data_IF_869498451288
#
_entry.id   IF_869498451288
#
_cell.length_a   1.000
_cell.length_b   1.000
_cell.length_c   1.000
_cell.angle_alpha   90.00
_cell.angle_beta   90.00
_cell.angle_gamma   90.00
#
_symmetry.space_group_name_H-M   'P 1'
#
loop_
_entity.id
_entity.type
_entity.pdbx_description
1 polymer ?
#
# COMPACT_ATOMS: atom_id res chain seq x y z
N UNK A 1 -25.32 0.55 -6.14
CA UNK A 1 -24.10 1.67 -5.95
C UNK A 1 -22.63 1.40 -6.96
N UNK A 2 -22.42 0.67 -6.74
CA UNK A 2 -20.77 0.21 -7.44
C UNK A 2 -21.10 0.44 -9.18
N UNK A 3 -21.74 -0.47 -9.43
CA UNK A 3 -21.67 -0.34 -11.10
C UNK A 3 -22.22 1.23 -11.22
N UNK A 4 -22.92 2.21 -10.59
CA UNK A 4 -23.40 3.60 -11.49
C UNK A 4 -21.78 4.63 -10.83
N UNK A 5 -20.71 4.25 -10.34
CA UNK A 5 -19.59 4.81 -10.20
C UNK A 5 -18.27 4.34 -11.26
N UNK A 6 -18.82 3.45 -11.85
CA UNK A 6 -17.62 2.39 -13.03
C UNK A 6 -18.16 2.79 -14.32
N UNK A 7 -19.42 3.48 -14.44
CA UNK A 7 -20.76 3.64 -15.35
C UNK A 7 -19.39 4.65 -16.29
N UNK A 8 -19.40 4.93 -18.08
CA UNK A 8 -18.72 5.84 -18.21
C UNK A 8 -19.76 6.18 -19.81
N UNK A 9 -20.33 7.07 -19.44
CA UNK A 9 -20.80 7.51 -20.96
C UNK A 9 -22.11 6.83 -20.80
N UNK A 10 -22.99 6.29 -20.30
CA UNK A 10 -23.97 5.78 -19.56
C UNK A 10 -24.05 4.34 -20.10
N UNK A 11 -23.06 3.75 -20.76
CA UNK A 11 -22.94 2.19 -20.82
C UNK A 11 -22.63 1.31 -19.92
N UNK A 12 -24.56 0.93 -19.49
CA UNK A 12 -24.23 0.08 -18.02
C UNK A 12 -23.88 -1.33 -18.70
N UNK A 13 -23.94 -1.91 -19.71
CA UNK A 13 -23.42 -2.93 -20.10
C UNK A 13 -22.31 -3.69 -19.97
N UNK A 14 -21.07 -2.11 -20.58
CA UNK A 14 -19.47 -2.53 -20.09
C UNK A 14 -19.59 -2.53 -18.96
N UNK A 15 -20.23 -1.73 -17.93
CA UNK A 15 -19.77 -1.63 -16.29
C UNK A 15 -20.07 -2.73 -15.37
N UNK A 16 -20.95 -3.71 -15.86
CA UNK A 16 -21.51 -4.93 -16.11
C UNK A 16 -20.53 -6.10 -15.85
N UNK A 17 -19.67 -6.14 -17.42
CA UNK A 17 -18.75 -6.72 -17.86
C UNK A 17 -17.73 -6.60 -17.33
N UNK A 18 -17.46 -5.28 -17.09
CA UNK A 18 -15.97 -5.20 -16.20
C UNK A 18 -16.25 -5.57 -14.61
N UNK A 19 -17.18 -5.63 -13.75
CA UNK A 19 -17.52 -6.10 -12.70
C UNK A 19 -17.24 -7.25 -12.62
N UNK A 20 -17.90 -8.01 -13.45
CA UNK A 20 -18.19 -9.89 -13.67
C UNK A 20 -16.47 -10.37 -14.07
N UNK A 21 -16.32 -9.85 -14.70
CA UNK A 21 -14.34 -9.80 -15.01
C UNK A 21 -13.57 -9.85 -14.10
N UNK A 22 -14.16 -8.86 -13.23
CA UNK A 22 -12.70 -8.37 -12.06
C UNK A 22 -13.20 -9.46 -11.03
N UNK A 23 -14.70 -9.72 -10.28
CA UNK A 23 -14.65 -10.66 -9.48
C UNK A 23 -14.21 -12.41 -9.99
N UNK A 24 -14.51 -12.69 -11.61
CA UNK A 24 -14.12 -13.81 -11.80
C UNK A 24 -12.27 -13.75 -11.66
N UNK A 25 -11.70 -12.75 -11.98
CA UNK A 25 -10.36 -12.86 -11.67
C UNK A 25 -9.90 -12.76 -10.05
N UNK A 26 -10.75 -12.17 -9.39
CA UNK A 26 -9.92 -12.66 -7.89
C UNK A 26 -10.72 -13.80 -7.39
N UNK A 27 -11.85 -14.89 -7.84
CA UNK A 27 -12.26 -15.93 -7.40
C UNK A 27 -10.73 -17.24 -8.08
N UNK A 28 -10.15 -16.92 -9.13
CA UNK A 28 -8.84 -17.21 -9.76
C UNK A 28 -8.07 -17.30 -9.04
N UNK A 29 -7.46 -16.33 -8.42
CA UNK A 29 -6.56 -15.58 -7.80
C UNK A 29 -6.62 -16.25 -5.99
N UNK A 30 -7.71 -16.01 -5.63
CA UNK A 30 -7.54 -16.04 -4.19
C UNK A 30 -8.59 -17.19 -3.72
N UNK A 31 -8.67 -18.20 -4.23
CA UNK A 31 -9.77 -19.29 -4.38
C UNK A 31 -10.69 -19.22 -3.35
N UNK A 32 -11.37 -18.18 -2.69
CA UNK A 32 -12.02 -17.61 -1.56
C UNK A 32 -13.08 -16.79 -2.39
N UNK A 33 -14.56 -16.65 -1.54
CA UNK A 33 -15.41 -16.24 -2.46
C UNK A 33 -15.16 -14.90 -2.56
N UNK A 34 -15.13 -14.22 -3.65
CA UNK A 34 -15.06 -13.00 -3.92
C UNK A 34 -15.76 -11.79 -3.89
N UNK A 35 -17.23 -12.25 -3.10
CA UNK A 35 -17.67 -10.81 -2.99
C UNK A 35 -17.79 -10.51 -1.74
N UNK A 36 -16.96 -11.68 -0.80
CA UNK A 36 -16.12 -11.55 0.74
C UNK A 36 -14.96 -10.47 0.28
N UNK A 37 -14.41 -10.92 -0.38
CA UNK A 37 -13.05 -10.14 -0.47
C UNK A 37 -13.51 -8.73 -1.06
N UNK A 38 -14.24 -8.57 -1.71
CA UNK A 38 -14.84 -6.79 -2.48
C UNK A 38 -15.30 -6.62 -1.03
N UNK A 39 -16.25 -7.34 -0.22
CA UNK A 39 -17.11 -6.55 0.73
C UNK A 39 -15.40 -6.09 1.77
N UNK A 40 -14.86 -6.48 2.36
CA UNK A 40 -13.66 -6.57 3.19
C UNK A 40 -12.85 -5.34 2.54
N UNK A 41 -12.45 -5.54 1.29
CA UNK A 41 -11.81 -4.17 1.06
C UNK A 41 -12.54 -3.10 0.54
N UNK A 42 -13.71 -2.81 0.52
CA UNK A 42 -14.26 -1.75 0.73
C UNK A 42 -14.27 -1.13 2.16
N UNK A 43 -14.42 -1.91 3.01
CA UNK A 43 -14.58 -1.89 4.47
C UNK A 43 -13.45 -1.23 4.65
N UNK A 44 -12.64 -1.50 4.55
CA UNK A 44 -10.73 -1.52 4.55
C UNK A 44 -10.73 -0.09 3.65
N UNK A 45 -10.70 0.51 3.26
CA UNK A 45 -11.18 1.45 2.25
C UNK A 45 -12.15 3.14 2.59
N UNK A 46 -13.21 2.28 3.76
CA UNK A 46 -13.78 2.93 3.96
C UNK A 46 -13.56 4.50 5.20
N UNK A 47 -14.01 5.25 4.86
CA UNK A 47 -13.26 6.51 6.09
C UNK A 47 -14.60 6.85 6.48
N UNK A 48 -14.00 7.09 7.86
CA UNK A 48 -15.35 7.39 9.20
C UNK A 48 -15.32 8.86 9.42
N UNK A 49 -13.85 9.61 8.80
CA UNK A 49 -13.48 10.94 9.28
C UNK A 49 -13.24 11.73 7.93
N UNK A 50 -13.32 12.87 7.54
CA UNK A 50 -13.55 13.51 6.74
C UNK A 50 -12.82 14.57 7.02
N UNK A 51 -11.73 15.50 6.13
CA UNK A 51 -11.87 16.65 6.89
C UNK A 51 -12.11 17.99 6.26
N UNK A 52 -12.80 18.85 6.30
CA UNK A 52 -13.66 20.38 5.64
C UNK A 52 -12.92 21.17 6.26
N UNK A 53 -12.70 22.13 5.09
CA UNK A 53 -12.24 23.34 5.23
C UNK A 53 -13.03 24.81 5.63
N UNK A 54 -12.97 24.85 7.01
CA UNK A 54 -13.42 25.94 8.03
C UNK A 54 -13.12 27.20 8.22
N UNK A 55 -13.30 28.00 7.66
CA UNK A 55 -12.66 29.64 7.88
C UNK A 55 -12.82 30.16 9.54
N UNK A 56 -11.81 30.10 10.28
CA UNK A 56 -11.67 30.96 11.33
C UNK A 56 -10.84 32.19 11.39
N UNK A 57 -11.09 33.22 12.05
CA UNK A 57 -9.98 34.05 12.43
C UNK A 57 -9.37 34.75 10.88
N UNK A 58 -9.29 34.50 9.99
CA UNK A 58 -9.29 34.81 8.65
C UNK A 58 -8.17 33.57 7.95
N UNK A 59 -7.87 32.59 8.32
CA UNK A 59 -6.89 31.73 7.96
C UNK A 59 -8.33 30.22 7.36
N UNK A 60 -7.91 29.32 6.70
CA UNK A 60 -8.50 27.88 6.58
C UNK A 60 -8.26 27.11 6.82
N UNK A 61 -8.44 26.30 8.19
CA UNK A 61 -8.35 25.34 8.90
C UNK A 61 -9.10 24.12 8.59
N UNK A 62 -8.12 22.73 8.41
CA UNK A 62 -8.76 21.84 8.01
C UNK A 62 -9.51 20.92 9.11
N UNK A 63 -11.14 21.15 8.76
CA UNK A 63 -11.93 20.18 10.62
C UNK A 63 -11.95 19.19 9.81
N UNK A 64 -12.08 18.07 11.28
CA UNK A 64 -12.45 17.07 10.96
C UNK A 64 -14.03 17.02 11.06
N UNK A 65 -14.65 15.85 10.64
CA UNK A 65 -16.23 15.63 10.77
C UNK A 65 -16.12 14.13 10.45
N UNK A 66 -17.26 13.71 11.27
CA UNK A 66 -17.78 11.94 11.46
C UNK A 66 -18.45 12.05 9.66
N UNK A 67 -18.28 10.90 8.82
CA UNK A 67 -19.04 10.71 7.71
C UNK A 67 -20.03 9.79 8.01
N UNK A 68 -21.01 9.59 7.44
CA UNK A 68 -22.35 9.05 7.16
C UNK A 68 -21.64 7.70 6.65
N UNK A 69 -22.33 6.35 6.78
CA UNK A 69 -21.70 5.17 6.62
C UNK A 69 -21.93 5.16 5.08
N UNK A 70 -23.36 5.45 4.55
CA UNK A 70 -23.28 5.54 3.14
C UNK A 70 -22.24 6.66 2.17
N UNK A 71 -22.27 7.69 2.49
CA UNK A 71 -21.17 8.97 2.06
C UNK A 71 -19.86 8.18 2.00
N UNK A 72 -19.25 7.28 3.70
CA UNK A 72 -17.98 6.80 3.55
C UNK A 72 -17.61 5.37 2.23
N UNK A 73 -18.89 5.03 2.30
CA UNK A 73 -18.37 3.82 0.99
C UNK A 73 -18.62 4.41 -0.32
N UNK A 74 -19.50 5.52 -0.06
CA UNK A 74 -19.61 6.00 -1.88
C UNK A 74 -18.14 6.80 -2.25
N UNK A 75 -17.30 7.38 -1.02
CA UNK A 75 -16.14 7.97 -0.98
C UNK A 75 -14.47 6.67 -1.10
N UNK A 76 -15.02 5.54 -0.46
CA UNK A 76 -14.15 4.61 -0.81
C UNK A 76 -14.56 3.67 -2.21
N UNK A 77 -15.42 3.82 -2.96
CA UNK A 77 -15.40 3.40 -4.30
C UNK A 77 -14.67 4.29 -4.65
N UNK A 78 -15.25 5.28 -4.93
CA UNK A 78 -14.72 6.40 -5.54
C UNK A 78 -12.96 6.76 -5.61
N UNK A 79 -12.44 5.98 -4.32
CA UNK A 79 -10.77 5.75 -4.52
C UNK A 79 -10.26 4.82 -4.90
N UNK A 80 -11.01 3.84 -4.97
CA UNK A 80 -10.36 2.19 -5.07
C UNK A 80 -10.84 2.55 -7.04
N UNK A 81 -11.68 3.19 -7.32
CA UNK A 81 -11.65 3.13 -8.79
C UNK A 81 -10.57 4.01 -9.37
N UNK A 82 -10.65 5.35 -8.67
CA UNK A 82 -9.60 6.37 -8.88
C UNK A 82 -8.15 5.61 -8.82
N UNK A 83 -7.98 4.83 -8.23
CA UNK A 83 -6.22 4.52 -8.02
C UNK A 83 -6.51 3.09 -9.24
N UNK A 84 -7.38 2.32 -9.45
CA UNK A 84 -7.90 1.32 -10.52
C UNK A 84 -7.24 2.15 -11.86
N UNK A 85 -7.78 3.16 -12.29
CA UNK A 85 -7.48 3.87 -13.54
C UNK A 85 -6.25 4.25 -13.51
N UNK A 86 -5.39 4.68 -12.50
CA UNK A 86 -4.28 5.34 -12.61
C UNK A 86 -3.03 4.21 -12.50
N UNK A 87 -3.79 2.94 -12.01
CA UNK A 87 -2.52 1.84 -12.44
C UNK A 87 -2.01 1.53 -14.06
N UNK A 88 -1.29 0.69 -13.96
CA UNK A 88 -0.91 0.64 -15.32
C UNK A 88 -1.45 -0.64 -16.01
N UNK A 89 -1.84 -0.74 -17.00
CA UNK A 89 -2.27 -2.24 -17.88
C UNK A 89 -3.51 -1.93 -18.44
N UNK A 90 -3.89 -2.99 -19.45
CA UNK A 90 -4.41 -2.84 -20.84
C UNK A 90 -6.09 -2.95 -20.44
N UNK A 91 -6.07 -3.87 -19.25
CA UNK A 91 -7.44 -3.91 -19.43
C UNK A 91 -8.33 -3.41 -17.62
N UNK A 92 -9.63 -2.41 -17.89
CA UNK A 92 -10.19 -1.93 -16.69
C UNK A 92 -10.26 -3.25 -15.83
N UNK A 93 -10.54 -4.27 -15.85
CA UNK A 93 -11.20 -5.14 -15.16
C UNK A 93 -10.15 -5.71 -14.53
N UNK A 94 -8.36 -6.25 -15.19
CA UNK A 94 -7.54 -6.71 -14.08
C UNK A 94 -6.93 -5.47 -13.30
N UNK A 95 -6.66 -4.20 -13.65
CA UNK A 95 -6.68 -3.03 -12.71
C UNK A 95 -7.69 -3.17 -11.39
N UNK A 96 -8.74 -3.46 -11.48
CA UNK A 96 -9.60 -3.18 -10.82
C UNK A 96 -10.03 -4.54 -9.52
N UNK A 97 -9.52 -5.48 -10.54
CA UNK A 97 -9.37 -6.76 -9.25
C UNK A 97 -7.92 -6.72 -9.05
N UNK A 98 -7.11 -6.55 -9.31
CA UNK A 98 -5.48 -6.07 -8.45
C UNK A 98 -5.35 -5.42 -7.19
N UNK A 99 -6.08 -4.22 -7.86
CA UNK A 99 -6.06 -3.06 -6.15
C UNK A 99 -7.29 -4.07 -5.57
N UNK A 100 -8.37 -4.70 -5.70
CA UNK A 100 -9.03 -5.58 -4.40
C UNK A 100 -8.34 -6.11 -3.53
N UNK A 101 -7.43 -6.75 -4.40
CA UNK A 101 -6.51 -8.14 -3.93
C UNK A 101 -5.15 -7.28 -3.02
N UNK A 102 -4.99 -6.38 -3.45
CA UNK A 102 -3.47 -5.31 -2.90
C UNK A 102 -4.15 -4.63 -1.71
N UNK A 103 -5.22 -4.54 -1.53
CA UNK A 103 -5.97 -3.70 -0.24
C UNK A 103 -6.08 -4.74 0.70
N UNK A 104 -6.70 -5.94 0.65
CA UNK A 104 -6.48 -7.18 1.44
C UNK A 104 -4.99 -6.87 2.05
N UNK A 105 -3.70 -6.78 1.17
CA UNK A 105 -2.53 -7.37 1.67
C UNK A 105 -1.79 -5.81 1.74
N UNK A 106 -1.71 -4.46 2.00
CA UNK A 106 -1.11 -3.31 2.11
C UNK A 106 -1.73 -2.92 3.15
N UNK A 107 -2.64 -2.98 4.13
CA UNK A 107 -3.17 -1.90 4.96
C UNK A 107 -2.32 -1.17 5.98
N UNK A 108 -1.24 -1.66 5.97
CA UNK A 108 -0.04 -0.56 6.91
C UNK A 108 0.88 0.09 6.10
N UNK A 109 1.64 -0.38 4.72
CA UNK A 109 2.18 1.16 4.20
C UNK A 109 1.37 1.66 3.49
N UNK A 110 0.67 1.75 2.42
CA UNK A 110 -0.21 2.54 1.97
C UNK A 110 -1.05 3.55 3.02
N UNK A 111 -1.48 3.36 3.85
CA UNK A 111 -1.93 4.39 4.90
C UNK A 111 -0.59 5.02 5.32
N UNK A 112 0.21 4.72 6.03
CA UNK A 112 1.24 5.19 6.34
C UNK A 112 2.06 6.19 5.40
N UNK A 113 2.19 5.38 4.07
CA UNK A 113 3.08 6.36 3.34
C UNK A 113 1.79 7.73 2.68
N UNK A 114 0.12 7.46 2.61
CA UNK A 114 -0.12 8.27 2.35
C UNK A 114 -0.41 9.69 3.30
N UNK A 115 -0.67 8.36 4.84
CA UNK A 115 -0.64 9.94 6.08
C UNK A 115 0.60 10.47 6.16
N UNK A 116 1.52 9.85 6.07
CA UNK A 116 2.77 10.57 5.97
C UNK A 116 3.53 11.43 4.59
N UNK A 117 2.63 11.47 3.65
CA UNK A 117 3.06 12.69 2.57
C UNK A 117 2.41 13.75 3.03
N UNK A 118 0.42 13.29 3.45
CA UNK A 118 -0.24 14.47 3.90
C UNK A 118 0.55 15.04 5.23
N UNK A 119 1.29 14.64 5.83
CA UNK A 119 2.14 15.07 7.27
C UNK A 119 2.80 16.11 6.49
N UNK A 120 4.12 15.59 5.75
CA UNK A 120 5.26 16.09 5.06
C UNK A 120 5.01 17.27 4.09
N UNK A 121 4.54 17.14 3.32
CA UNK A 121 3.82 18.39 2.24
C UNK A 121 3.34 19.50 2.74
N UNK A 122 2.20 19.40 3.73
CA UNK A 122 1.65 21.02 3.74
C UNK A 122 2.54 21.85 4.60
N UNK A 123 3.82 22.18 3.66
CA UNK A 123 4.32 23.63 4.12
C UNK A 123 4.39 24.13 5.32
N UNK A 124 5.35 23.74 6.43
CA UNK A 124 6.16 23.99 7.46
C UNK A 124 7.29 23.47 7.93
N UNK A 125 8.56 23.82 8.01
CA UNK A 125 9.38 22.91 8.43
C UNK A 125 9.88 21.78 8.76
N UNK A 126 10.77 21.04 7.87
CA UNK A 126 11.45 20.11 7.44
C UNK A 126 12.57 20.31 8.70
N UNK A 127 12.27 20.48 10.30
CA UNK A 127 13.17 20.12 11.11
C UNK A 127 14.31 18.87 10.98
N UNK A 128 15.56 18.84 10.93
CA UNK A 128 16.60 17.93 10.04
C UNK A 128 16.83 16.84 11.20
N UNK A 129 15.91 16.83 12.55
CA UNK A 129 15.90 15.71 13.64
C UNK A 129 14.90 14.92 13.24
N UNK A 130 13.68 15.55 12.55
CA UNK A 130 12.08 14.11 11.55
C UNK A 130 12.96 13.37 10.55
N UNK A 131 14.13 13.93 9.82
CA UNK A 131 14.41 12.87 8.98
C UNK A 131 15.07 11.89 9.47
N UNK A 132 16.12 12.03 10.70
CA UNK A 132 16.70 11.16 11.37
C UNK A 132 15.52 9.99 12.10
N UNK A 133 15.06 10.82 12.72
CA UNK A 133 13.58 9.69 13.35
C UNK A 133 12.74 9.43 12.24
N UNK A 134 12.86 9.14 11.07
CA UNK A 134 11.65 8.49 10.63
C UNK A 134 12.51 7.57 9.98
N UNK A 135 14.05 7.43 9.63
CA UNK A 135 15.22 7.10 9.09
C UNK A 135 15.38 5.70 10.30
N UNK A 136 15.17 6.24 11.52
CA UNK A 136 15.37 5.25 13.00
C UNK A 136 14.26 4.49 12.53
N UNK A 137 12.89 4.93 12.31
CA UNK A 137 11.41 4.08 12.40
C UNK A 137 11.53 3.15 11.18
N UNK A 138 12.12 3.67 9.90
CA UNK A 138 12.27 2.98 9.11
C UNK A 138 12.69 1.54 9.22
N UNK A 139 13.90 1.81 9.85
CA UNK A 139 15.27 0.31 9.94
C UNK A 139 14.55 0.04 11.16
N UNK A 140 13.93 0.17 12.08
CA UNK A 140 13.06 -0.71 13.31
C UNK A 140 11.74 -1.43 12.20
N UNK A 141 11.09 -0.87 11.35
CA UNK A 141 10.24 -1.77 10.42
C UNK A 141 10.70 -2.36 9.76
N UNK A 142 12.24 -2.47 9.22
CA UNK A 142 12.67 -3.43 8.66
C UNK A 142 12.92 -4.80 8.86
N UNK A 143 13.57 -4.36 11.01
CA UNK A 143 13.73 -5.21 11.21
C UNK A 143 12.66 -6.32 11.74
N UNK A 144 11.54 -5.78 12.01
CA UNK A 144 10.33 -6.22 12.50
C UNK A 144 9.41 -7.19 11.13
N UNK A 145 10.15 -7.03 10.12
CA UNK A 145 9.38 -7.93 9.24
C UNK A 145 10.72 -9.25 8.73
N UNK A 146 11.62 -9.12 9.57
CA UNK A 146 12.62 -10.26 9.27
C UNK A 146 12.37 -11.30 9.94
N UNK A 147 10.91 -11.90 9.40
CA UNK A 147 10.80 -13.28 9.57
C UNK A 147 10.42 -13.66 8.17
N UNK A 148 10.83 -13.31 7.04
CA UNK A 148 11.30 -13.42 5.33
C UNK A 148 12.96 -13.68 5.37
N UNK A 149 13.30 -14.73 5.46
CA UNK A 149 15.01 -14.83 5.07
C UNK A 149 15.31 -14.79 3.17
N UNK A 150 15.94 -14.28 3.15
CA UNK A 150 16.14 -14.33 1.59
C UNK A 150 16.15 -12.66 0.90
N UNK A 151 16.54 -11.72 1.31
CA UNK A 151 16.91 -10.82 0.22
C UNK A 151 18.18 -10.56 -0.41
N UNK A 152 18.54 -10.78 -1.48
CA UNK A 152 20.20 -11.13 -2.00
C UNK A 152 21.20 -9.55 -1.50
N UNK A 153 20.49 -8.20 -1.58
CA UNK A 153 21.08 -7.13 -1.35
C UNK A 153 21.82 -6.94 0.29
N UNK A 154 21.32 -7.77 0.94
CA UNK A 154 21.71 -7.98 2.35
C UNK A 154 23.06 -8.44 2.42
N UNK A 155 23.51 -9.46 1.65
CA UNK A 155 25.00 -9.86 1.13
C UNK A 155 25.67 -8.87 0.40
N UNK A 156 25.34 -7.91 -0.57
CA UNK A 156 25.96 -6.93 -1.08
C UNK A 156 26.30 -5.53 0.21
N UNK A 157 25.88 -5.58 1.04
CA UNK A 157 26.14 -4.52 1.95
C UNK A 157 26.96 -5.62 3.30
N UNK A 158 26.67 -6.42 3.98
CA UNK A 158 27.82 -7.11 4.78
C UNK A 158 29.25 -7.48 4.09
N UNK A 159 29.32 -7.96 2.65
CA UNK A 159 31.00 -7.76 1.51
C UNK A 159 31.53 -6.70 1.63
N UNK A 160 30.41 -5.39 1.39
CA UNK A 160 31.24 -4.01 1.36
C UNK A 160 32.21 -3.97 2.92
N UNK A 161 31.59 -4.33 3.57
CA UNK A 161 32.40 -4.47 5.43
C UNK A 161 33.10 -4.83 5.91
N UNK A 162 33.76 -6.19 5.40
CA UNK A 162 34.32 -7.35 5.16
C UNK A 162 35.79 -7.71 5.16
N UNK A 163 35.96 -6.66 3.81
CA UNK A 163 37.49 -6.24 2.65
C UNK A 163 38.06 -4.98 3.46
N UNK A 164 37.61 -4.33 4.13
CA UNK A 164 38.48 -3.28 4.73
C UNK A 164 39.01 -3.26 6.38
N UNK A 165 38.59 -4.66 7.00
CA UNK A 165 39.28 -5.13 8.20
C UNK A 165 40.12 -6.26 8.10
N UNK A 166 41.77 -6.23 8.46
CA UNK A 166 42.39 -7.75 8.84
C UNK A 166 43.02 -8.22 7.70
N UNK A 167 43.86 -7.67 7.56
CA UNK A 167 45.32 -8.25 7.36
C UNK A 167 45.51 -9.50 8.60
N UNK A 168 46.09 -10.62 7.51
CA UNK A 168 46.86 -11.52 8.86
C UNK A 168 46.86 -13.47 7.93
N UNK A 169 47.56 -14.42 7.78
CA UNK A 169 47.43 -15.32 6.95
C UNK A 169 47.23 -16.55 8.68
N UNK A 170 46.35 -17.40 7.73
CA UNK A 170 46.12 -18.57 8.90
C UNK A 170 46.19 -19.56 7.90
N UNK A 171 46.93 -20.80 7.73
CA UNK A 171 46.83 -21.98 7.04
C UNK A 171 45.47 -22.98 6.75
N UNK A 172 45.53 -23.58 6.01
CA UNK A 172 44.44 -24.38 5.47
C UNK A 172 44.50 -25.86 5.90
N UNK A 173 43.54 -26.73 7.37
CA UNK A 173 43.98 -27.66 8.08
C UNK A 173 43.34 -28.66 6.97
N UNK A 174 43.71 -29.55 6.68
CA UNK A 174 43.46 -31.34 6.84
C UNK A 174 42.06 -32.03 6.22
N UNK A 175 41.75 -32.87 4.65
CA UNK A 175 40.71 -33.26 4.64
C UNK A 175 41.15 -34.89 5.43
N UNK A 176 40.53 -35.07 6.33
CA UNK A 176 39.82 -36.88 6.23
C UNK A 176 39.36 -37.06 5.50
N UNK A 177 39.39 -38.21 4.93
CA UNK A 177 38.32 -39.46 3.72
C UNK A 177 38.46 -40.13 5.07
N UNK A 178 37.74 -41.12 5.24
CA UNK A 178 37.95 -42.56 5.66
C UNK A 178 36.72 -43.32 4.88
N UNK A 179 37.15 -44.28 4.51
CA UNK A 179 36.43 -45.81 3.98
C UNK A 179 35.03 -45.92 3.83
#
# INVERSE_FOLDING_TARGET
MLVNRILKHGKKSLAYQIIYRAVKKIQQKTETNPLSVLRQAIRGVTPDIAVKARRVGGSTHQVPISIGSTQGKALAIRWLLGASRKRPGRNMAFRFSSELNENFILDSTRIFMKAFHLLLFHGSFIFPECILIFCLILLLMIDSTSDQKDRPWFYFIYSNKFSNEHNGPIFPMERRTYN
#
